data_IF_565771067661
#
_entry.id   IF_565771067661
#
_cell.length_a   1.000
_cell.length_b   1.000
_cell.length_c   1.000
_cell.angle_alpha   90.00
_cell.angle_beta   90.00
_cell.angle_gamma   90.00
#
_symmetry.space_group_name_H-M   'P 1'
#
loop_
_entity.id
_entity.type
_entity.pdbx_description
1 polymer ?
#
# COMPACT_ATOMS: atom_id res chain seq x y z
N UNK A 1 -8.31 -4.66 4.97
CA UNK A 1 -7.51 -4.53 6.95
C UNK A 1 -6.24 -4.29 6.27
N UNK A 2 -5.74 -3.81 7.55
CA UNK A 2 -4.21 -3.97 6.83
C UNK A 2 -3.35 -3.89 8.62
N UNK A 3 -2.06 -4.22 8.30
CA UNK A 3 -1.31 -4.30 10.10
C UNK A 3 -0.07 -3.28 9.73
N UNK A 4 0.12 -2.90 11.49
CA UNK A 4 1.16 -2.11 11.57
C UNK A 4 2.59 -3.00 12.24
N UNK A 5 3.52 -2.58 10.94
CA UNK A 5 4.73 -2.98 11.26
C UNK A 5 5.95 -2.28 11.46
N UNK A 6 6.83 -2.64 12.45
CA UNK A 6 8.16 -2.28 12.73
C UNK A 6 8.99 -0.84 11.68
N UNK A 7 8.84 -1.36 10.68
CA UNK A 7 9.18 0.31 9.26
C UNK A 7 8.38 1.37 9.82
N UNK A 8 6.88 0.94 9.51
CA UNK A 8 6.01 1.92 9.55
C UNK A 8 6.37 3.12 11.26
N UNK A 9 6.45 2.39 12.02
CA UNK A 9 7.06 3.58 13.34
C UNK A 9 8.68 4.16 13.11
N UNK A 10 9.43 3.38 12.45
CA UNK A 10 10.43 3.96 11.87
C UNK A 10 9.94 4.97 11.18
N UNK A 11 9.52 5.21 9.60
CA UNK A 11 9.27 5.71 9.00
C UNK A 11 8.60 7.12 9.87
N UNK A 12 7.64 6.80 10.92
CA UNK A 12 6.82 8.03 11.47
C UNK A 12 7.80 9.17 11.99
N UNK A 13 8.84 7.89 12.70
CA UNK A 13 10.26 8.33 13.48
C UNK A 13 11.38 9.39 12.80
N UNK A 14 10.93 9.36 11.04
CA UNK A 14 12.09 9.62 10.04
C UNK A 14 13.18 8.34 10.29
N UNK A 15 13.76 7.64 10.82
CA UNK A 15 14.41 6.50 10.65
C UNK A 15 14.27 5.46 9.49
N UNK A 16 13.33 5.25 8.83
CA UNK A 16 13.31 5.06 7.09
C UNK A 16 12.40 5.81 6.89
N UNK A 17 12.70 6.55 5.98
CA UNK A 17 12.23 7.09 4.82
C UNK A 17 11.83 6.23 3.74
N UNK A 18 10.51 6.82 3.14
CA UNK A 18 10.14 5.79 1.64
C UNK A 18 11.06 6.20 0.84
N UNK A 19 10.77 5.33 -0.43
CA UNK A 19 11.74 4.91 -1.62
C UNK A 19 11.18 6.30 -2.77
N UNK A 20 11.95 6.85 -3.17
CA UNK A 20 11.46 7.57 -4.17
C UNK A 20 10.73 7.15 -5.02
N UNK A 21 9.43 8.32 -5.55
CA UNK A 21 8.10 8.14 -6.23
C UNK A 21 7.28 6.81 -5.41
N UNK A 22 7.40 6.79 -4.13
CA UNK A 22 6.63 5.86 -3.09
C UNK A 22 5.54 6.66 -2.36
N UNK A 23 4.46 7.07 -1.70
CA UNK A 23 3.75 7.15 -0.98
C UNK A 23 4.16 7.97 0.39
N UNK A 24 3.99 8.86 0.57
CA UNK A 24 4.69 9.37 1.68
C UNK A 24 3.91 8.92 3.38
N UNK A 25 2.91 8.29 2.99
CA UNK A 25 2.35 7.57 4.17
C UNK A 25 2.61 6.28 4.54
N UNK A 26 2.85 6.18 6.06
CA UNK A 26 3.30 4.75 6.31
C UNK A 26 1.91 3.99 6.08
N UNK A 27 2.20 2.76 5.83
CA UNK A 27 1.39 1.38 5.61
C UNK A 27 2.28 0.62 4.60
N UNK A 28 2.51 -1.14 4.90
CA UNK A 28 3.12 -2.17 3.74
C UNK A 28 2.16 -2.97 3.20
N UNK A 29 1.12 -3.12 4.22
CA UNK A 29 0.33 -4.40 3.17
C UNK A 29 -1.30 -3.91 3.89
N UNK A 30 -1.95 -4.37 2.63
CA UNK A 30 -3.66 -4.19 2.90
C UNK A 30 -4.02 -5.47 2.06
N UNK A 31 -5.33 -5.87 2.39
CA UNK A 31 -6.49 -6.40 1.87
C UNK A 31 -7.80 -6.04 2.46
N UNK A 32 -8.49 -5.81 0.73
CA UNK A 32 -9.56 -5.21 0.44
C UNK A 32 -10.45 -5.91 -0.62
N UNK A 33 -11.17 -4.89 -0.94
CA UNK A 33 -12.20 -5.12 -2.74
C UNK A 33 -11.52 -4.23 -3.62
N UNK A 34 -11.01 -4.51 -4.80
CA UNK A 34 -10.67 -4.20 -6.10
C UNK A 34 -11.92 -3.22 -6.47
N UNK A 35 -11.78 -1.54 -6.11
CA UNK A 35 -13.15 -1.25 -6.55
C UNK A 35 -12.74 -0.23 -7.76
N UNK A 36 -10.83 -0.12 -8.53
CA UNK A 36 -10.90 0.15 -9.91
C UNK A 36 -9.66 -0.75 -10.12
N UNK A 37 -9.75 -0.75 -11.64
CA UNK A 37 -8.53 -1.13 -11.93
C UNK A 37 -7.75 -0.66 -13.54
N UNK A 38 -6.66 -0.56 -13.93
CA UNK A 38 -6.44 -0.06 -14.59
C UNK A 38 -6.58 -0.22 -16.32
N UNK A 39 -6.43 0.32 -16.88
CA UNK A 39 -6.90 0.17 -18.59
C UNK A 39 -6.56 -1.12 -18.96
N UNK A 40 -4.76 -1.47 -19.00
CA UNK A 40 -4.10 -2.10 -19.37
C UNK A 40 -3.69 -3.54 -18.24
N UNK A 41 -4.71 -3.63 -17.38
CA UNK A 41 -4.73 -5.00 -16.47
C UNK A 41 -6.20 -5.66 -16.91
N UNK A 42 -5.34 -6.70 -16.81
CA UNK A 42 -6.07 -8.35 -17.36
C UNK A 42 -6.75 -9.22 -16.55
N UNK A 43 -6.10 -9.36 -15.07
CA UNK A 43 -5.96 -10.49 -14.45
C UNK A 43 -6.78 -10.25 -13.31
N UNK A 44 -7.41 -9.04 -12.73
CA UNK A 44 -7.89 -8.77 -12.37
C UNK A 44 -9.41 -7.89 -11.96
N UNK A 45 -10.22 -7.94 -11.94
CA UNK A 45 -11.73 -7.79 -11.71
C UNK A 45 -12.04 -6.83 -10.83
N UNK A 46 -12.89 -5.57 -10.78
CA UNK A 46 -13.86 -4.95 -9.78
C UNK A 46 -14.55 -5.62 -8.66
N UNK A 47 -14.45 -5.84 -7.84
CA UNK A 47 -14.87 -6.42 -6.85
C UNK A 47 -14.34 -7.81 -6.42
N UNK A 48 -13.00 -8.00 -6.93
CA UNK A 48 -11.99 -9.16 -6.16
C UNK A 48 -11.87 -8.84 -4.69
N UNK A 49 -11.02 -9.31 -3.92
CA UNK A 49 -10.79 -9.94 -2.57
C UNK A 49 -9.18 -10.09 -2.84
#
# INVERSE_FOLDING_TARGET
ATSLNRADTLQRKGGYPPPQGASPYPGLECSGIIESVGKNVSKWEIGDQ
#
